data_IF_013949991844
#
_entry.id   IF_013949991844
#
_cell.length_a   1.000
_cell.length_b   1.000
_cell.length_c   1.000
_cell.angle_alpha   90.00
_cell.angle_beta   90.00
_cell.angle_gamma   90.00
#
_symmetry.space_group_name_H-M   'P 1'
#
loop_
_entity.id
_entity.type
_entity.pdbx_description
1 polymer ?
#
# COMPACT_ATOMS: atom_id res chain seq x y z
N UNK A 1 -15.10 2.97 -5.99
CA UNK A 1 -15.09 4.12 -5.32
C UNK A 1 -15.85 4.46 -3.76
N UNK A 2 -15.54 5.51 -2.96
CA UNK A 2 -15.61 5.34 -1.24
C UNK A 2 -15.94 6.79 -1.38
N UNK A 3 -17.13 6.51 -0.64
CA UNK A 3 -17.50 7.79 0.10
C UNK A 3 -17.12 8.32 1.06
N UNK A 4 -16.62 9.22 1.17
CA UNK A 4 -16.17 9.93 2.50
C UNK A 4 -16.80 11.29 3.00
N UNK A 5 -16.67 11.43 4.29
CA UNK A 5 -17.08 12.83 4.72
C UNK A 5 -16.50 13.54 5.40
N UNK A 6 -16.07 14.79 5.20
CA UNK A 6 -15.13 15.34 5.91
C UNK A 6 -15.46 17.03 6.17
N UNK A 7 -15.55 17.30 7.50
CA UNK A 7 -15.45 18.46 8.13
C UNK A 7 -14.61 19.77 7.29
N UNK A 8 -15.51 20.90 7.10
CA UNK A 8 -14.77 21.92 6.52
C UNK A 8 -14.93 23.25 7.17
N UNK A 9 -14.69 24.36 7.90
CA UNK A 9 -14.93 25.26 8.61
C UNK A 9 -15.60 26.21 7.56
N UNK A 10 -16.87 26.85 7.91
CA UNK A 10 -17.71 26.97 7.02
C UNK A 10 -17.18 28.30 5.99
N UNK A 11 -16.28 29.28 6.25
CA UNK A 11 -15.50 30.06 5.80
C UNK A 11 -14.80 29.40 4.19
N UNK A 12 -13.68 28.28 4.29
CA UNK A 12 -13.40 27.96 3.44
C UNK A 12 -14.30 27.04 2.70
N UNK A 13 -15.97 26.34 3.42
CA UNK A 13 -16.40 25.84 2.94
C UNK A 13 -17.42 26.30 1.59
N UNK A 14 -17.36 27.61 2.08
CA UNK A 14 -17.71 28.91 1.39
C UNK A 14 -17.03 29.11 -0.17
N UNK A 15 -15.70 29.32 0.12
CA UNK A 15 -15.00 29.40 -0.94
C UNK A 15 -15.00 28.32 -1.84
N UNK A 16 -14.65 27.12 -1.40
CA UNK A 16 -14.47 26.15 -2.11
C UNK A 16 -16.01 26.05 -3.52
N UNK A 17 -17.17 26.52 -2.79
CA UNK A 17 -18.29 26.23 -3.87
C UNK A 17 -18.17 27.98 -4.69
N UNK A 18 -17.66 28.88 -4.40
CA UNK A 18 -17.45 29.40 -5.31
C UNK A 18 -16.38 29.38 -6.14
N UNK A 19 -15.68 28.79 -5.82
CA UNK A 19 -14.28 28.24 -6.57
C UNK A 19 -14.60 27.24 -7.70
N UNK A 20 -15.62 26.16 -7.74
CA UNK A 20 -16.12 25.35 -8.05
C UNK A 20 -17.24 26.07 -9.02
N UNK A 21 -17.70 27.05 -8.60
CA UNK A 21 -19.01 27.55 -9.55
C UNK A 21 -18.33 28.33 -10.53
N UNK A 22 -17.29 29.12 -10.04
CA UNK A 22 -16.37 29.95 -11.12
C UNK A 22 -16.04 28.57 -12.28
N UNK A 23 -15.41 27.56 -11.84
CA UNK A 23 -14.79 26.86 -12.59
C UNK A 23 -15.80 25.72 -13.68
N UNK A 24 -17.56 25.91 -13.37
CA UNK A 24 -18.42 25.26 -13.84
C UNK A 24 -18.61 23.82 -13.68
N UNK A 25 -17.93 23.09 -12.57
CA UNK A 25 -17.80 22.04 -11.99
C UNK A 25 -18.71 21.72 -10.53
N UNK A 26 -18.69 20.06 -10.53
CA UNK A 26 -19.62 19.67 -9.04
C UNK A 26 -18.11 20.39 -8.05
N UNK A 27 -19.01 20.61 -6.79
CA UNK A 27 -18.00 20.85 -5.57
C UNK A 27 -16.96 19.60 -5.53
N UNK A 28 -17.49 18.46 -5.27
CA UNK A 28 -16.84 17.07 -4.91
C UNK A 28 -15.74 16.79 -6.25
N UNK A 29 -16.11 17.48 -7.26
CA UNK A 29 -15.10 17.06 -8.22
C UNK A 29 -14.09 18.27 -8.63
N UNK A 30 -14.12 19.31 -7.99
CA UNK A 30 -13.39 20.58 -7.51
C UNK A 30 -13.03 19.70 -6.61
N UNK A 31 -13.02 20.01 -5.81
CA UNK A 31 -12.46 19.16 -4.25
C UNK A 31 -11.45 17.80 -4.62
N UNK A 32 -11.86 16.56 -5.83
CA UNK A 32 -11.20 15.70 -6.03
C UNK A 32 -10.03 16.32 -7.02
N UNK A 33 -10.21 17.55 -8.07
CA UNK A 33 -8.63 17.93 -8.79
C UNK A 33 -8.08 18.24 -8.02
N UNK A 34 -8.11 18.99 -6.65
CA UNK A 34 -7.23 19.89 -5.68
C UNK A 34 -6.65 18.52 -5.21
N UNK A 35 -6.95 18.00 -5.09
CA UNK A 35 -6.58 16.63 -3.78
C UNK A 35 -5.60 16.13 -4.18
N UNK A 36 -6.06 15.46 -5.90
CA UNK A 36 -4.90 14.98 -7.12
C UNK A 36 -3.93 15.82 -6.88
N UNK A 37 -3.73 17.59 -7.87
CA UNK A 37 -2.97 18.17 -7.81
C UNK A 37 -1.91 18.15 -7.15
N UNK A 38 -2.57 18.03 -5.37
CA UNK A 38 -1.55 18.39 -4.43
C UNK A 38 -0.74 17.13 -4.50
N UNK A 39 -1.52 16.13 -4.04
CA UNK A 39 -1.18 14.23 -3.96
C UNK A 39 -0.34 13.84 -5.30
N UNK A 40 -0.56 14.44 -6.43
CA UNK A 40 -0.08 13.45 -7.75
C UNK A 40 1.54 14.56 -8.01
N UNK A 41 1.37 15.91 -7.51
CA UNK A 41 3.10 17.01 -7.75
C UNK A 41 3.92 16.61 -6.91
N UNK A 42 3.25 15.77 -5.73
CA UNK A 42 4.34 15.05 -5.35
C UNK A 42 4.03 13.55 -4.98
N UNK A 43 4.55 12.71 -5.54
CA UNK A 43 4.36 11.36 -5.31
C UNK A 43 4.13 10.79 -3.79
N UNK A 44 3.07 10.68 -3.27
CA UNK A 44 3.42 10.11 -2.04
C UNK A 44 4.06 8.49 -2.59
N UNK A 45 5.38 8.76 -2.09
CA UNK A 45 5.92 7.49 -1.43
C UNK A 45 5.22 7.01 -0.90
N UNK A 46 4.77 5.74 -1.41
CA UNK A 46 4.15 4.96 -0.84
C UNK A 46 5.58 4.19 0.06
N UNK A 47 6.06 4.95 0.99
CA UNK A 47 6.77 3.90 1.95
C UNK A 47 5.64 3.09 3.02
N UNK A 48 5.49 2.27 2.29
CA UNK A 48 4.42 0.86 2.55
C UNK A 48 6.13 0.81 2.08
N UNK A 49 6.83 -0.08 2.84
CA UNK A 49 7.66 -1.59 2.33
C UNK A 49 6.92 -2.09 2.02
N UNK A 50 6.48 -2.03 0.45
CA UNK A 50 6.54 -3.52 -0.14
C UNK A 50 7.26 -4.42 0.58
N UNK A 51 7.19 -4.97 1.92
CA UNK A 51 8.62 -5.58 2.47
C UNK A 51 8.49 -6.70 0.56
N UNK A 52 9.90 -6.46 0.92
CA UNK A 52 10.38 -7.60 -0.80
C UNK A 52 10.44 -8.78 0.07
N UNK A 53 9.16 -9.61 0.21
CA UNK A 53 9.14 -10.72 0.29
C UNK A 53 10.15 -11.43 -0.57
N UNK A 54 11.24 -12.09 0.02
CA UNK A 54 12.42 -11.94 -1.17
C UNK A 54 11.54 -13.32 -1.80
N UNK A 55 11.65 -12.77 -3.11
CA UNK A 55 10.92 -13.60 -4.08
C UNK A 55 11.39 -14.98 -3.57
N UNK A 56 10.69 -16.49 -3.28
CA UNK A 56 11.48 -17.41 -3.07
C UNK A 56 12.48 -17.97 -4.25
N UNK A 57 12.91 -17.61 -5.45
CA UNK A 57 13.95 -17.58 -6.41
C UNK A 57 15.04 -16.62 -5.43
N UNK A 58 15.19 -15.47 -4.95
CA UNK A 58 16.34 -14.74 -4.31
C UNK A 58 16.62 -15.22 -2.91
N UNK A 59 15.55 -16.18 -2.29
CA UNK A 59 15.89 -16.76 -0.74
C UNK A 59 16.13 -18.46 -1.52
N UNK A 60 16.07 -18.93 -2.38
CA UNK A 60 16.78 -20.05 -2.46
C UNK A 60 18.05 -19.77 -3.34
N UNK A 61 18.29 -18.77 -4.04
CA UNK A 61 19.67 -18.49 -4.73
C UNK A 61 21.09 -18.58 -3.05
N UNK A 62 20.60 -17.71 -2.50
CA UNK A 62 20.97 -17.52 -0.95
C UNK A 62 20.73 -18.33 0.19
N UNK A 63 20.54 -19.75 -0.08
CA UNK A 63 20.47 -20.80 0.74
C UNK A 63 21.14 -21.86 1.06
N UNK A 64 22.28 -21.44 2.04
CA UNK A 64 23.00 -22.30 2.25
C UNK A 64 22.52 -24.17 2.61
N UNK A 65 23.21 -24.27 1.25
CA UNK A 65 22.86 -26.22 1.62
C UNK A 65 23.47 -26.91 2.70
N UNK A 66 22.18 -26.67 3.68
CA UNK A 66 22.45 -27.58 5.06
C UNK A 66 21.81 -28.23 5.46
N UNK A 67 21.87 -29.74 5.03
CA UNK A 67 21.11 -30.69 5.43
C UNK A 67 20.50 -31.65 3.90
N UNK A 68 19.46 -32.93 4.63
CA UNK A 68 19.15 -33.79 3.96
C UNK A 68 18.33 -32.94 2.72
N UNK A 69 18.42 -33.60 1.45
CA UNK A 69 17.61 -33.03 0.17
C UNK A 69 16.41 -32.99 0.27
N UNK A 70 15.44 -34.00 0.93
CA UNK A 70 14.45 -34.04 1.31
C UNK A 70 13.87 -33.12 2.50
N UNK A 71 14.38 -32.57 2.87
CA UNK A 71 13.91 -32.30 4.14
C UNK A 71 12.53 -31.48 4.51
N UNK A 72 12.71 -31.00 3.34
CA UNK A 72 10.69 -30.36 3.29
C UNK A 72 9.77 -31.59 3.18
N UNK A 73 10.42 -32.47 2.56
CA UNK A 73 9.01 -33.40 2.22
C UNK A 73 9.23 -34.66 3.22
N UNK A 74 10.01 -34.85 4.45
CA UNK A 74 10.08 -35.91 5.05
C UNK A 74 10.56 -34.71 6.57
N UNK A 75 9.26 -33.13 6.79
CA UNK A 75 10.04 -32.65 7.48
C UNK A 75 9.70 -33.55 8.80
N UNK A 76 8.06 -33.89 9.28
CA UNK A 76 7.88 -34.71 10.49
C UNK A 76 8.98 -35.89 10.83
N UNK A 77 9.30 -36.96 10.07
CA UNK A 77 10.23 -37.43 10.43
C UNK A 77 11.58 -37.10 10.90
N UNK A 78 12.06 -36.10 10.34
CA UNK A 78 13.38 -35.51 10.44
C UNK A 78 12.83 -34.56 12.08
N UNK A 79 11.98 -33.92 12.45
CA UNK A 79 11.50 -32.94 13.66
C UNK A 79 11.37 -34.38 14.79
N UNK A 80 10.70 -35.33 14.25
CA UNK A 80 11.22 -36.08 15.39
C UNK A 80 12.00 -37.21 16.22
N UNK A 81 13.34 -37.32 14.99
CA UNK A 81 14.48 -37.87 14.94
C UNK A 81 15.80 -36.51 15.87
N UNK A 82 15.18 -35.04 15.78
CA UNK A 82 15.64 -34.11 16.81
C UNK A 82 15.55 -34.07 17.89
N UNK A 83 13.78 -34.70 18.29
CA UNK A 83 13.63 -34.55 19.83
C UNK A 83 13.95 -35.93 20.73
N UNK A 84 14.62 -36.73 20.20
CA UNK A 84 15.53 -37.96 20.63
C UNK A 84 16.97 -37.08 21.24
#
# INVERSE_FOLDING_TARGET
MQRTQIYFPEELHKDLKIAAKMASISLSEYIRMILEEKTYSKPIKITSPKKKRGSPLVLAKNAVPLGKKDFAKNFDKYFEESLK
#
